data_IF_881667919808
#
_entry.id   IF_881667919808
#
_cell.length_a   1.000
_cell.length_b   1.000
_cell.length_c   1.000
_cell.angle_alpha   90.00
_cell.angle_beta   90.00
_cell.angle_gamma   90.00
#
_symmetry.space_group_name_H-M   'P 1'
#
loop_
_entity.id
_entity.type
_entity.pdbx_description
1 polymer ?
#
# COMPACT_ATOMS: atom_id res chain seq x y z
N UNK A 1 10.14 -4.02 -25.81
CA UNK A 1 9.64 -2.67 -26.22
C UNK A 1 8.69 -2.65 -27.34
N UNK A 2 7.87 -2.28 -27.89
CA UNK A 2 7.01 -2.25 -29.20
C UNK A 2 6.73 -0.39 -29.53
N UNK A 3 7.35 0.34 -29.99
CA UNK A 3 6.85 1.45 -31.07
C UNK A 3 7.34 2.43 -29.85
N UNK A 4 8.62 1.94 -28.59
CA UNK A 4 8.84 2.58 -27.47
C UNK A 4 8.00 2.70 -26.23
N UNK A 5 7.17 1.95 -26.31
CA UNK A 5 6.85 1.77 -25.27
C UNK A 5 6.84 -0.27 -24.41
N UNK A 6 6.27 -0.09 -23.43
CA UNK A 6 6.38 -1.28 -22.74
C UNK A 6 5.01 -2.08 -23.11
N UNK A 7 5.36 -3.40 -23.83
CA UNK A 7 4.24 -4.17 -23.63
C UNK A 7 3.97 -4.83 -22.53
N UNK A 8 2.57 -4.92 -22.05
CA UNK A 8 2.38 -5.80 -20.70
C UNK A 8 0.76 -6.00 -20.74
N UNK A 9 1.14 -6.97 -19.77
CA UNK A 9 0.26 -8.08 -19.69
C UNK A 9 -0.26 -8.09 -18.39
N UNK A 10 -1.71 -8.51 -18.45
CA UNK A 10 -2.62 -8.47 -17.07
C UNK A 10 -3.15 -9.89 -16.85
N UNK A 11 -3.11 -10.42 -15.73
CA UNK A 11 -2.22 -11.91 -15.19
C UNK A 11 -4.05 -11.75 -13.90
N UNK A 12 -5.06 -11.75 -13.99
CA UNK A 12 -6.77 -12.15 -13.36
C UNK A 12 -7.17 -10.71 -13.63
N UNK A 13 -8.09 -10.69 -13.91
CA UNK A 13 -9.39 -9.45 -14.45
C UNK A 13 -10.36 -9.63 -13.47
N UNK A 14 -10.33 -9.57 -12.04
CA UNK A 14 -11.30 -9.39 -11.20
C UNK A 14 -11.48 -7.87 -10.99
N UNK A 15 -12.59 -7.52 -9.98
CA UNK A 15 -13.15 -6.37 -9.86
C UNK A 15 -11.84 -5.12 -9.79
N UNK A 16 -10.52 -5.87 -8.92
CA UNK A 16 -9.89 -4.85 -8.74
C UNK A 16 -9.02 -4.25 -10.03
N UNK A 17 -9.05 -5.26 -10.42
CA UNK A 17 -8.18 -5.21 -11.82
C UNK A 17 -8.92 -4.38 -13.35
N UNK A 18 -10.49 -4.52 -12.96
CA UNK A 18 -11.39 -3.96 -13.81
C UNK A 18 -11.19 -2.41 -13.43
N UNK A 19 -11.82 -1.42 -12.23
CA UNK A 19 -11.78 0.08 -11.52
C UNK A 19 -10.25 0.37 -11.49
N UNK A 20 -9.30 -0.85 -10.86
CA UNK A 20 -8.04 0.29 -10.87
C UNK A 20 -6.54 -0.49 -11.74
N UNK A 21 -6.39 -1.63 -12.00
CA UNK A 21 -5.12 -1.97 -12.97
C UNK A 21 -5.59 -1.63 -14.21
N UNK A 22 -6.53 -2.37 -14.89
CA UNK A 22 -6.84 -1.68 -16.80
C UNK A 22 -6.77 -0.37 -16.78
N UNK A 23 -7.73 0.42 -15.89
CA UNK A 23 -7.66 1.71 -16.44
C UNK A 23 -6.34 2.52 -15.92
N UNK A 24 -4.83 2.37 -15.23
CA UNK A 24 -4.28 2.87 -15.33
C UNK A 24 -3.63 2.71 -15.95
N UNK A 25 -2.58 1.24 -16.54
CA UNK A 25 -2.49 0.54 -17.57
C UNK A 25 -2.38 1.36 -19.24
N UNK A 26 -4.05 1.51 -19.59
CA UNK A 26 -4.38 2.02 -20.57
C UNK A 26 -4.08 3.27 -20.77
N UNK A 27 -4.18 4.31 -19.55
CA UNK A 27 -4.15 6.12 -19.15
C UNK A 27 -2.39 6.56 -19.42
N UNK A 28 -1.95 5.18 -19.47
CA UNK A 28 -0.25 5.56 -19.66
C UNK A 28 -0.21 5.68 -20.73
N UNK A 29 0.57 6.45 -21.56
CA UNK A 29 1.12 6.76 -22.90
C UNK A 29 2.47 5.45 -23.34
N UNK A 30 2.94 5.40 -22.11
CA UNK A 30 4.19 4.44 -22.23
C UNK A 30 4.31 2.81 -22.48
N UNK A 31 2.90 2.58 -22.07
CA UNK A 31 2.60 0.95 -21.89
C UNK A 31 1.40 1.05 -22.97
N UNK A 32 1.49 -0.29 -23.80
CA UNK A 32 0.55 -0.50 -24.48
C UNK A 32 -0.07 -2.37 -23.78
N UNK A 33 -1.04 -2.47 -23.50
CA UNK A 33 -1.91 -3.57 -23.35
C UNK A 33 -1.90 -4.76 -24.15
N UNK A 34 -1.29 -6.34 -24.48
CA UNK A 34 -1.42 -7.16 -25.20
C UNK A 34 -2.16 -8.26 -24.86
N UNK A 35 -1.91 -8.76 -23.31
CA UNK A 35 -2.83 -10.07 -22.86
C UNK A 35 -3.70 -9.53 -21.64
N UNK A 36 -4.73 -10.02 -21.82
CA UNK A 36 -5.00 -10.67 -20.51
C UNK A 36 -5.76 -11.81 -20.23
N UNK A 37 -5.22 -12.34 -18.88
CA UNK A 37 -5.34 -13.79 -18.39
C UNK A 37 -6.01 -13.75 -17.79
N UNK A 38 -7.06 -15.01 -17.90
CA UNK A 38 -7.89 -15.02 -16.34
C UNK A 38 -8.07 -16.37 -16.70
N UNK A 39 -8.83 -17.20 -15.25
CA UNK A 39 -9.08 -18.64 -15.70
C UNK A 39 -10.63 -18.47 -16.32
N UNK A 40 -11.23 -17.41 -16.15
CA UNK A 40 -12.66 -17.50 -16.60
C UNK A 40 -12.79 -16.30 -17.99
N UNK A 41 -12.35 -17.59 -19.12
CA UNK A 41 -12.23 -16.60 -20.87
C UNK A 41 -13.66 -15.74 -20.66
N UNK A 42 -14.44 -15.84 -20.59
CA UNK A 42 -15.86 -15.09 -20.71
C UNK A 42 -15.10 -13.49 -19.94
N UNK A 43 -14.77 -13.44 -18.53
CA UNK A 43 -14.76 -12.52 -17.84
C UNK A 43 -13.20 -11.67 -18.52
N UNK A 44 -12.31 -12.79 -19.07
CA UNK A 44 -10.93 -12.03 -19.86
C UNK A 44 -11.59 -11.43 -21.64
N UNK A 45 -12.52 -12.16 -22.14
CA UNK A 45 -13.57 -11.91 -22.93
C UNK A 45 -13.88 -10.41 -23.14
N UNK A 46 -14.52 -9.72 -22.26
CA UNK A 46 -15.38 -8.58 -21.50
C UNK A 46 -14.31 -7.49 -21.25
N UNK A 47 -13.02 -7.97 -21.05
CA UNK A 47 -12.06 -6.97 -20.27
C UNK A 47 -11.02 -6.86 -21.44
N UNK A 48 -11.05 -7.55 -22.70
CA UNK A 48 -10.51 -7.70 -23.95
C UNK A 48 -11.29 -6.18 -24.44
N UNK A 49 -12.45 -6.63 -24.22
CA UNK A 49 -13.17 -5.26 -25.47
C UNK A 49 -13.40 -4.65 -24.89
N UNK A 50 -13.34 -4.16 -23.43
CA UNK A 50 -13.59 -2.83 -22.76
C UNK A 50 -12.24 -2.35 -22.68
N UNK A 51 -11.08 -2.93 -22.85
CA UNK A 51 -9.92 -2.16 -22.67
C UNK A 51 -8.84 -2.27 -23.22
N UNK A 52 -9.15 -2.93 -24.79
CA UNK A 52 -8.73 -2.82 -25.78
C UNK A 52 -7.49 -4.07 -25.88
N UNK A 53 -7.27 -5.15 -25.27
CA UNK A 53 -6.08 -5.83 -25.35
C UNK A 53 -6.31 -6.52 -26.30
N UNK A 54 -5.00 -7.31 -26.88
CA UNK A 54 -4.90 -7.74 -28.14
C UNK A 54 -5.39 -9.31 -28.35
N UNK A 55 -4.64 -9.69 -26.66
CA UNK A 55 -5.14 -10.98 -26.82
C UNK A 55 -5.59 -11.83 -25.29
N UNK A 56 -5.84 -12.94 -25.32
CA UNK A 56 -6.37 -13.16 -23.99
C UNK A 56 -6.40 -14.76 -24.08
N UNK A 57 -5.74 -15.35 -22.57
CA UNK A 57 -5.34 -17.06 -22.20
C UNK A 57 -5.69 -17.05 -20.73
N UNK A 58 -6.11 -18.52 -20.84
CA UNK A 58 -6.52 -18.84 -19.41
C UNK A 58 -4.96 -19.66 -18.42
N UNK A 59 -4.07 -19.40 -19.46
CA UNK A 59 -2.79 -20.00 -19.40
C UNK A 59 -1.72 -18.96 -19.08
N UNK A 60 -1.33 -18.32 -17.77
CA UNK A 60 0.06 -17.72 -17.97
C UNK A 60 1.36 -17.61 -18.13
N UNK A 61 1.59 -18.97 -18.58
CA UNK A 61 2.19 -19.52 -19.40
C UNK A 61 3.13 -19.09 -20.74
N UNK A 62 1.90 -18.89 -21.23
CA UNK A 62 1.73 -18.57 -22.72
C UNK A 62 2.01 -16.60 -22.88
N UNK A 63 1.98 -16.23 -21.66
CA UNK A 63 2.32 -14.74 -21.57
C UNK A 63 3.67 -14.49 -21.09
N UNK A 64 4.21 -15.64 -20.26
CA UNK A 64 6.13 -15.65 -19.84
C UNK A 64 6.32 -16.39 -21.38
N UNK A 65 5.56 -16.78 -21.83
CA UNK A 65 6.90 -17.37 -23.50
C UNK A 65 6.75 -16.55 -24.20
N UNK A 66 5.73 -15.63 -24.38
CA UNK A 66 5.64 -14.30 -25.37
C UNK A 66 6.75 -13.06 -25.43
N UNK A 67 7.73 -13.64 -26.17
CA UNK A 67 9.29 -12.46 -26.23
C UNK A 67 8.58 -10.91 -26.23
N UNK A 68 7.60 -10.76 -26.33
CA UNK A 68 7.22 -8.88 -26.91
C UNK A 68 6.55 -8.58 -25.30
N UNK A 69 6.23 -9.55 -24.70
CA UNK A 69 5.85 -8.78 -23.52
C UNK A 69 7.22 -8.28 -22.43
N UNK A 70 7.15 -7.23 -21.81
CA UNK A 70 8.09 -6.37 -21.30
C UNK A 70 7.65 -6.87 -19.79
N UNK A 71 6.55 -6.32 -19.26
CA UNK A 71 5.90 -6.32 -17.82
C UNK A 71 4.62 -7.05 -18.04
N UNK A 72 4.56 -8.10 -16.88
CA UNK A 72 3.76 -8.54 -16.20
C UNK A 72 3.28 -7.64 -14.76
N UNK A 73 1.76 -7.52 -15.08
CA UNK A 73 0.74 -7.01 -13.83
C UNK A 73 0.07 -8.66 -13.06
N UNK A 74 0.49 -8.70 -12.18
CA UNK A 74 -0.23 -9.86 -11.42
C UNK A 74 -1.36 -9.08 -10.39
N UNK A 75 -2.82 -9.52 -10.81
CA UNK A 75 -4.29 -8.87 -9.51
C UNK A 75 -4.70 -10.50 -9.38
N UNK A 76 -4.07 -11.84 -8.86
CA UNK A 76 -4.99 -12.71 -8.97
C UNK A 76 -5.23 -13.19 -7.23
N UNK A 77 -5.53 -14.23 -6.68
CA UNK A 77 -5.94 -14.39 -5.41
C UNK A 77 -4.32 -15.03 -4.73
N UNK A 78 -4.02 -14.62 -3.59
CA UNK A 78 -2.89 -14.13 -3.11
C UNK A 78 -1.92 -15.56 -3.11
N UNK A 79 -2.52 -16.52 -3.22
CA UNK A 79 -1.98 -18.10 -2.95
C UNK A 79 -1.20 -18.51 -4.40
N UNK A 80 -1.60 -17.59 -5.50
CA UNK A 80 -0.98 -18.22 -6.56
C UNK A 80 0.27 -16.74 -7.09
N UNK A 81 0.51 -15.92 -6.43
CA UNK A 81 1.62 -15.42 -6.76
C UNK A 81 2.83 -15.66 -7.06
N UNK A 82 3.24 -16.51 -5.99
CA UNK A 82 4.76 -17.05 -6.05
C UNK A 82 4.94 -17.76 -7.47
N UNK A 83 4.55 -18.78 -8.11
CA UNK A 83 4.61 -19.57 -9.25
C UNK A 83 4.22 -18.20 -10.13
N UNK A 84 3.32 -17.55 -10.28
CA UNK A 84 3.60 -16.58 -11.80
C UNK A 84 4.83 -15.85 -11.49
N UNK A 85 5.41 -15.44 -10.48
CA UNK A 85 6.71 -14.15 -10.21
C UNK A 85 7.74 -15.36 -10.76
N UNK A 86 7.88 -16.77 -10.28
CA UNK A 86 9.18 -17.64 -10.80
C UNK A 86 9.02 -17.88 -12.05
N UNK A 87 7.84 -17.76 -13.06
CA UNK A 87 7.59 -17.86 -14.02
C UNK A 87 7.81 -16.88 -14.76
N UNK A 88 7.46 -15.35 -14.67
CA UNK A 88 7.90 -14.23 -15.15
C UNK A 88 9.22 -13.94 -14.84
N UNK A 89 9.73 -14.20 -13.76
CA UNK A 89 11.21 -13.54 -13.78
C UNK A 89 12.31 -14.73 -14.88
N UNK A 90 11.93 -15.94 -14.24
CA UNK A 90 12.56 -16.75 -15.34
C UNK A 90 12.52 -16.76 -16.99
N UNK A 91 11.82 -15.81 -17.70
CA UNK A 91 11.51 -15.82 -18.64
C UNK A 91 12.30 -13.99 -18.94
N UNK A 92 12.54 -13.32 -18.04
CA UNK A 92 13.04 -11.72 -18.23
C UNK A 92 12.17 -10.97 -18.05
N UNK A 93 11.12 -11.17 -17.41
CA UNK A 93 9.65 -10.38 -17.46
C UNK A 93 9.58 -9.52 -16.19
N UNK A 94 9.82 -7.74 -16.40
CA UNK A 94 9.22 -7.16 -15.24
C UNK A 94 8.00 -7.49 -14.56
N UNK A 95 7.96 -7.02 -13.22
CA UNK A 95 6.64 -8.03 -12.88
C UNK A 95 6.31 -6.42 -11.72
N UNK A 96 4.62 -6.24 -12.03
CA UNK A 96 4.13 -5.59 -10.99
C UNK A 96 2.60 -5.97 -10.15
N UNK A 97 3.27 -6.77 -9.27
CA UNK A 97 2.38 -7.49 -8.33
C UNK A 97 1.75 -7.31 -7.21
N UNK A 98 0.33 -7.40 -6.53
CA UNK A 98 -0.70 -7.19 -6.21
C UNK A 98 -0.02 -7.26 -4.55
N UNK A 99 -0.58 -6.68 -3.70
CA UNK A 99 -0.49 -7.00 -2.50
C UNK A 99 -1.50 -7.95 -1.80
N UNK A 100 -0.86 -9.27 -0.62
CA UNK A 100 0.56 -9.00 -0.23
C UNK A 100 1.73 -9.77 -1.40
N UNK A 101 2.76 -9.24 -1.22
CA UNK A 101 3.49 -10.01 -2.32
C UNK A 101 3.38 -11.37 -2.27
N UNK A 102 3.74 -12.33 -1.17
CA UNK A 102 2.79 -13.59 -1.03
C UNK A 102 2.32 -13.43 0.66
N UNK A 103 1.94 -14.89 0.73
CA UNK A 103 0.93 -15.43 2.03
C UNK A 103 2.22 -15.13 3.17
N UNK A 104 3.59 -16.00 2.97
CA UNK A 104 3.67 -16.65 3.72
C UNK A 104 5.75 -16.08 3.44
N UNK A 105 6.69 -15.79 4.58
CA UNK A 105 7.67 -15.51 4.41
C UNK A 105 8.30 -16.33 4.12
N UNK A 106 8.46 -17.57 3.89
CA UNK A 106 9.20 -18.21 2.72
C UNK A 106 8.61 -18.40 1.32
N UNK A 107 7.59 -18.30 1.03
CA UNK A 107 7.17 -17.97 -0.40
C UNK A 107 7.81 -16.23 -0.63
N UNK A 108 7.77 -15.00 0.08
CA UNK A 108 8.19 -13.99 -0.44
C UNK A 108 9.90 -14.09 -0.73
N UNK A 109 10.29 -14.59 0.84
CA UNK A 109 11.92 -14.95 0.21
C UNK A 109 12.02 -15.64 -1.05
N UNK A 110 11.48 -17.31 -1.61
CA UNK A 110 11.70 -17.34 -3.02
C UNK A 110 11.71 -16.35 -3.72
N UNK A 111 10.20 -15.74 -4.25
CA UNK A 111 10.12 -14.10 -5.39
C UNK A 111 11.28 -12.97 -4.62
N UNK A 112 11.70 -13.10 -3.83
CA UNK A 112 12.92 -12.06 -3.74
C UNK A 112 13.98 -12.50 -4.32
N UNK A 113 14.21 -13.79 -4.13
CA UNK A 113 15.49 -14.82 -5.20
C UNK A 113 15.57 -14.57 -5.89
N UNK A 114 14.34 -15.21 -6.72
CA UNK A 114 13.58 -15.55 -8.27
C UNK A 114 14.10 -14.15 -8.58
N UNK A 115 13.69 -13.12 -8.26
CA UNK A 115 13.24 -11.84 -8.91
C UNK A 115 15.04 -11.44 -8.99
N UNK A 116 15.91 -11.47 -8.38
CA UNK A 116 17.25 -10.56 -8.11
C UNK A 116 18.70 -12.22 -8.56
N UNK A 117 18.28 -12.99 -8.98
CA UNK A 117 18.66 -14.12 -9.60
C UNK A 117 18.38 -13.93 -11.03
N UNK A 118 17.27 -13.91 -11.70
CA UNK A 118 17.07 -13.07 -13.16
C UNK A 118 17.06 -11.85 -13.39
N UNK A 119 17.47 -10.96 -12.54
CA UNK A 119 17.91 -9.65 -13.02
C UNK A 119 16.51 -8.60 -13.18
N UNK A 120 15.46 -8.94 -13.05
CA UNK A 120 13.90 -8.08 -13.14
C UNK A 120 13.74 -7.38 -12.14
N UNK A 121 13.19 -6.22 -12.54
CA UNK A 121 12.63 -5.44 -11.16
C UNK A 121 11.17 -5.71 -10.99
N UNK A 122 10.81 -5.83 -9.73
CA UNK A 122 9.53 -6.29 -9.24
C UNK A 122 9.25 -4.91 -8.59
N UNK A 123 7.75 -4.66 -8.84
CA UNK A 123 7.09 -3.54 -7.81
C UNK A 123 5.72 -4.21 -7.38
N UNK A 124 5.82 -4.00 -5.79
CA UNK A 124 4.82 -4.63 -5.12
C UNK A 124 3.72 -3.67 -5.16
N UNK A 125 2.33 -3.39 -4.90
CA UNK A 125 1.64 -2.72 -5.33
C UNK A 125 0.91 -1.91 -3.31
N UNK A 126 1.62 -1.88 -2.94
CA UNK A 126 2.27 -1.27 -1.34
C UNK A 126 1.70 0.06 -1.86
N UNK A 127 0.97 0.71 -2.01
CA UNK A 127 0.87 2.03 -3.10
C UNK A 127 0.78 3.25 -1.82
N UNK A 128 0.29 3.07 -0.72
CA UNK A 128 0.25 4.39 0.39
C UNK A 128 1.44 5.11 0.07
N UNK A 129 2.28 4.28 0.00
CA UNK A 129 3.80 5.34 0.08
C UNK A 129 3.61 5.93 -1.09
N UNK A 130 2.87 6.08 -1.76
CA UNK A 130 3.25 6.97 -3.31
C UNK A 130 2.25 7.95 -3.13
N UNK A 131 0.97 8.12 -2.17
CA UNK A 131 0.08 8.94 -2.18
C UNK A 131 0.20 10.49 -2.16
N UNK A 132 0.40 10.97 -2.90
CA UNK A 132 0.48 12.76 -2.38
C UNK A 132 -0.01 13.22 -0.84
N UNK A 133 -0.82 12.71 -0.60
CA UNK A 133 -0.85 13.36 1.17
C UNK A 133 0.41 12.79 2.16
N UNK A 134 0.35 11.05 1.80
CA UNK A 134 1.62 10.80 3.03
C UNK A 134 3.19 11.47 2.26
N UNK A 135 3.49 11.01 0.65
CA UNK A 135 4.66 11.97 0.55
C UNK A 135 4.69 12.92 1.27
N UNK A 136 3.70 14.05 1.03
CA UNK A 136 3.83 15.76 1.67
C UNK A 136 3.54 15.48 3.23
N UNK A 137 3.12 14.83 4.02
CA UNK A 137 3.51 14.05 5.17
C UNK A 137 4.47 13.54 5.90
N UNK A 138 5.21 13.03 5.39
CA UNK A 138 6.37 12.62 5.38
C UNK A 138 7.62 13.91 5.13
N UNK A 139 7.50 14.26 4.17
CA UNK A 139 8.41 15.71 3.64
C UNK A 139 8.05 16.85 4.88
N UNK A 140 7.11 17.15 5.21
CA UNK A 140 6.55 18.05 6.75
C UNK A 140 7.20 17.79 7.68
N UNK A 141 6.96 16.40 8.47
CA UNK A 141 7.76 15.98 9.39
C UNK A 141 9.38 16.19 9.14
N UNK A 142 9.92 15.53 8.05
CA UNK A 142 11.66 15.50 8.08
C UNK A 142 11.92 17.08 7.54
N UNK A 143 11.21 18.06 6.84
CA UNK A 143 11.37 19.40 7.17
C UNK A 143 11.61 19.81 8.30
N UNK A 144 10.58 20.02 9.31
CA UNK A 144 10.49 19.93 10.71
C UNK A 144 11.63 19.47 11.49
N UNK A 145 11.56 18.35 11.48
CA UNK A 145 13.15 17.97 11.84
C UNK A 145 14.49 18.55 11.61
N UNK A 146 14.73 18.60 10.09
CA UNK A 146 15.63 19.37 9.76
C UNK A 146 16.03 20.85 10.25
N UNK A 147 14.93 21.75 10.62
CA UNK A 147 14.90 22.87 10.66
C UNK A 147 13.64 22.85 11.48
N UNK A 148 13.82 22.72 13.07
CA UNK A 148 12.22 22.81 13.92
C UNK A 148 12.35 24.40 13.82
N UNK A 149 10.89 24.41 13.88
CA UNK A 149 10.00 25.34 14.13
C UNK A 149 9.36 25.45 15.28
N UNK A 150 9.74 25.90 17.07
CA UNK A 150 9.23 25.89 17.82
C UNK A 150 8.04 27.02 18.42
N UNK A 151 6.63 26.60 18.85
CA UNK A 151 5.82 26.80 19.35
C UNK A 151 6.21 28.05 20.12
N UNK A 152 5.66 29.21 20.66
CA UNK A 152 5.76 30.03 21.63
C UNK A 152 5.58 29.50 22.86
N UNK A 153 4.55 28.08 23.01
CA UNK A 153 4.23 27.74 24.18
C UNK A 153 5.31 27.25 24.62
N UNK A 154 6.57 26.69 24.01
CA UNK A 154 7.36 25.80 24.32
C UNK A 154 8.42 26.51 25.76
N UNK A 155 8.42 27.83 25.34
CA UNK A 155 9.15 28.93 26.01
C UNK A 155 8.69 28.93 28.04
N UNK A 156 7.62 28.30 28.53
CA UNK A 156 7.35 28.18 29.79
C UNK A 156 8.96 27.69 30.13
N UNK A 157 9.72 28.93 31.49
CA UNK A 157 11.06 29.16 31.54
C UNK A 157 10.86 28.13 33.07
N UNK A 158 9.49 27.77 32.76
CA UNK A 158 9.44 26.51 34.62
C UNK A 158 10.06 25.58 34.49
N UNK A 159 10.33 24.86 33.00
CA UNK A 159 10.95 23.78 32.86
C UNK A 159 12.68 23.64 32.67
N UNK A 160 13.19 24.05 33.72
CA UNK A 160 15.02 24.56 33.64
C UNK A 160 15.53 23.28 32.94
N UNK A 161 15.43 21.88 32.77
CA UNK A 161 16.12 20.84 32.75
C UNK A 161 16.18 20.75 31.39
N UNK A 162 16.77 20.71 30.32
CA UNK A 162 16.37 19.87 28.68
C UNK A 162 16.30 18.53 29.29
N UNK A 163 15.14 18.28 28.66
CA UNK A 163 14.68 16.67 28.34
C UNK A 163 16.08 16.19 27.80
N UNK A 164 15.61 14.31 27.95
CA UNK A 164 17.02 14.06 27.43
C UNK A 164 16.82 13.56 26.23
N UNK A 165 18.16 14.10 25.33
CA UNK A 165 17.95 14.47 23.71
C UNK A 165 17.29 13.17 22.84
N UNK A 166 16.78 12.48 23.53
CA UNK A 166 15.75 11.17 23.29
C UNK A 166 14.98 11.43 22.28
N UNK A 167 14.62 12.53 21.29
CA UNK A 167 13.53 12.17 20.32
C UNK A 167 12.87 11.17 19.88
N UNK A 168 12.40 10.45 20.27
CA UNK A 168 11.66 9.48 18.86
C UNK A 168 10.60 10.02 18.14
N UNK A 169 10.28 9.72 16.93
CA UNK A 169 9.08 10.01 16.21
C UNK A 169 8.19 8.71 16.57
N UNK A 170 6.82 8.58 16.75
CA UNK A 170 5.67 8.38 17.16
C UNK A 170 4.71 8.33 16.39
N UNK A 171 4.47 7.30 15.50
CA UNK A 171 3.48 7.01 14.70
C UNK A 171 1.96 6.22 15.10
N UNK A 172 0.70 6.84 15.27
CA UNK A 172 -0.36 6.11 15.18
C UNK A 172 -1.18 6.26 13.73
N UNK A 173 -1.62 4.38 13.17
CA UNK A 173 -1.91 4.64 12.09
C UNK A 173 -3.66 3.58 12.76
N UNK A 174 -4.53 4.91 12.80
CA UNK A 174 -5.98 4.08 12.76
C UNK A 174 -6.70 3.76 11.81
N UNK A 175 -7.00 2.52 11.49
CA UNK A 175 -7.56 1.84 10.15
C UNK A 175 -9.20 1.31 11.00
N UNK A 176 -10.38 1.98 10.78
CA UNK A 176 -11.16 1.21 10.85
C UNK A 176 -11.95 0.77 9.18
N UNK A 177 -12.83 -0.53 9.28
CA UNK A 177 -13.08 -1.43 8.08
C UNK A 177 -14.66 -1.92 8.34
N UNK A 178 -14.93 -2.10 7.15
CA UNK A 178 -16.09 -2.80 7.44
C UNK A 178 -15.94 -4.42 6.80
N UNK A 179 -15.83 -5.40 7.73
CA UNK A 179 -15.36 -6.95 6.87
C UNK A 179 -16.22 -7.69 6.64
N UNK A 180 -17.68 -6.88 6.53
CA UNK A 180 -19.00 -7.52 5.83
C UNK A 180 -18.82 -7.35 4.12
N UNK A 181 -17.82 -6.28 3.86
CA UNK A 181 -17.53 -6.24 2.42
C UNK A 181 -16.60 -7.23 1.79
N UNK A 182 -15.92 -7.90 2.36
CA UNK A 182 -15.09 -9.17 1.93
C UNK A 182 -15.54 -10.36 2.38
N UNK A 183 -15.28 -11.19 1.16
CA UNK A 183 -15.73 -12.51 1.00
C UNK A 183 -14.95 -13.57 2.27
N UNK A 184 -15.93 -14.61 2.28
CA UNK A 184 -14.83 -15.53 3.17
C UNK A 184 -13.89 -15.82 3.02
N UNK A 185 -13.60 -15.96 1.75
CA UNK A 185 -12.61 -16.28 1.05
C UNK A 185 -11.25 -14.90 1.85
N UNK A 186 -11.51 -14.03 2.21
CA UNK A 186 -10.16 -13.15 2.59
C UNK A 186 -9.53 -13.77 3.47
N UNK A 187 -10.55 -14.36 4.33
CA UNK A 187 -10.21 -14.30 6.18
C UNK A 187 -9.62 -15.77 5.94
N UNK A 188 -10.42 -16.54 4.81
CA UNK A 188 -9.59 -18.09 5.07
C UNK A 188 -8.42 -18.02 4.52
N UNK A 189 -7.01 -18.66 5.84
CA UNK A 189 -6.06 -18.67 5.73
C UNK A 189 -5.14 -19.25 5.19
N UNK A 190 -5.54 -19.91 4.11
CA UNK A 190 -5.09 -21.13 2.75
C UNK A 190 -5.46 -19.59 1.34
N UNK A 191 -6.27 -19.37 1.49
CA UNK A 191 -6.89 -18.20 0.59
C UNK A 191 -6.21 -16.69 0.57
N UNK A 192 -6.85 -16.28 1.38
CA UNK A 192 -7.03 -14.54 1.98
C UNK A 192 -5.81 -14.22 2.81
N UNK A 193 -5.31 -15.42 3.96
CA UNK A 193 -4.59 -14.88 4.89
C UNK A 193 -5.32 -14.08 6.09
N UNK A 194 -6.32 -13.87 5.88
CA UNK A 194 -6.87 -12.50 6.59
C UNK A 194 -6.54 -11.08 6.76
N UNK A 195 -6.68 -10.16 7.51
CA UNK A 195 -6.89 -8.59 7.48
C UNK A 195 -5.10 -8.31 7.65
N UNK A 196 -4.71 -9.31 8.66
CA UNK A 196 -2.77 -8.95 8.72
C UNK A 196 -2.26 -9.28 7.58
N UNK A 197 -2.81 -10.30 6.77
CA UNK A 197 -1.58 -10.47 5.65
C UNK A 197 -2.53 -9.47 4.17
N UNK A 198 -3.95 -9.83 4.55
CA UNK A 198 -4.15 -9.34 3.35
C UNK A 198 -4.19 -7.70 2.85
N UNK A 199 -4.77 -7.30 4.73
CA UNK A 199 -4.56 -5.82 4.43
C UNK A 199 -3.55 -4.56 5.68
N UNK A 200 -3.07 -5.07 6.19
CA UNK A 200 -1.91 -5.23 7.30
C UNK A 200 -0.21 -4.88 6.65
N UNK A 201 -0.34 -5.64 5.94
CA UNK A 201 1.22 -4.94 5.10
C UNK A 201 1.14 -3.93 4.41
N UNK A 202 -0.30 -3.19 4.15
CA UNK A 202 -0.02 -2.04 4.04
C UNK A 202 0.67 -0.93 4.89
N UNK A 203 -0.24 -0.46 6.30
CA UNK A 203 0.69 -0.24 7.13
C UNK A 203 2.04 -0.45 7.41
N UNK A 204 2.20 -1.21 7.90
CA UNK A 204 3.50 -2.13 7.83
C UNK A 204 4.74 -1.42 6.98
N UNK A 205 4.40 -1.60 5.93
CA UNK A 205 5.29 -1.10 4.49
C UNK A 205 5.32 0.34 4.55
N UNK A 206 4.24 1.14 4.62
CA UNK A 206 4.07 2.51 5.18
C UNK A 206 4.93 3.07 6.52
N UNK A 207 4.93 2.50 7.82
CA UNK A 207 6.33 2.89 8.67
C UNK A 207 7.17 2.48 8.45
N UNK A 208 8.13 1.15 7.51
CA UNK A 208 9.07 1.38 7.46
C UNK A 208 9.72 2.00 6.14
N UNK A 209 8.82 2.41 5.23
CA UNK A 209 9.25 3.29 4.29
C UNK A 209 9.39 4.87 4.66
N UNK A 210 8.36 5.24 5.72
CA UNK A 210 8.28 6.67 6.79
C UNK A 210 9.18 6.27 7.15
N UNK A 211 9.94 6.01 8.03
CA UNK A 211 11.39 6.02 9.34
C UNK A 211 12.65 5.02 8.24
N UNK A 212 12.32 4.92 7.27
CA UNK A 212 13.87 4.54 6.47
C UNK A 212 14.85 5.90 6.76
N UNK A 213 15.96 5.22 7.00
CA UNK A 213 16.84 4.05 6.83
C UNK A 213 17.00 3.52 8.13
N UNK A 214 15.94 3.65 9.07
CA UNK A 214 15.67 2.62 10.43
C UNK A 214 14.92 1.83 9.86
N UNK A 215 15.09 -0.01 10.43
CA UNK A 215 14.85 -1.01 10.73
C UNK A 215 13.73 -1.43 11.32
N UNK A 216 13.26 -2.49 11.32
CA UNK A 216 11.91 -2.69 12.56
C UNK A 216 12.89 -3.58 13.23
N UNK A 217 12.61 -3.69 14.69
CA UNK A 217 14.02 -4.49 15.81
C UNK A 217 12.68 -5.11 16.31
N UNK A 218 11.69 -4.73 16.92
CA UNK A 218 10.37 -5.42 17.76
C UNK A 218 9.29 -5.54 17.19
N UNK A 219 8.55 -6.22 17.46
CA UNK A 219 6.85 -6.72 17.12
C UNK A 219 5.94 -6.85 18.56
N UNK A 220 4.95 -6.55 18.40
CA UNK A 220 4.50 -6.81 19.35
C UNK A 220 2.65 -6.65 18.68
N UNK A 221 1.96 -7.83 18.82
CA UNK A 221 0.49 -7.93 18.16
C UNK A 221 -0.56 -8.59 19.30
N UNK A 222 -1.73 -8.17 19.19
CA UNK A 222 -2.40 -8.55 19.39
C UNK A 222 -3.96 -8.44 19.16
N UNK A 223 -5.18 -9.10 19.54
CA UNK A 223 -6.37 -9.59 19.09
C UNK A 223 -6.36 -10.65 18.09
N UNK A 224 -7.24 -10.18 17.22
CA UNK A 224 -7.40 -11.43 16.00
C UNK A 224 -6.52 -11.97 15.18
N UNK A 225 -5.95 -13.05 14.94
CA UNK A 225 -4.97 -13.02 13.76
C UNK A 225 -5.85 -12.99 12.19
N UNK A 226 -7.00 -13.14 12.37
CA UNK A 226 -7.50 -12.99 11.02
C UNK A 226 -8.37 -11.85 10.75
N UNK A 227 -8.81 -11.08 11.72
CA UNK A 227 -10.09 -9.56 11.85
C UNK A 227 -9.76 -8.62 12.47
N UNK A 228 -10.22 -8.13 13.74
CA UNK A 228 -9.64 -6.97 14.17
C UNK A 228 -8.25 -7.21 15.32
N UNK A 229 -7.32 -6.13 15.31
CA UNK A 229 -6.19 -6.67 15.85
C UNK A 229 -5.39 -5.43 15.99
N UNK A 230 -4.40 -5.13 16.79
CA UNK A 230 -3.09 -3.89 16.98
C UNK A 230 -1.85 -4.83 16.78
N UNK A 231 -0.96 -3.78 16.28
CA UNK A 231 0.29 -3.94 15.86
C UNK A 231 1.18 -2.60 16.73
N UNK A 232 1.85 -2.98 17.45
CA UNK A 232 3.53 -2.06 17.61
C UNK A 232 4.45 -2.58 17.16
N UNK A 233 4.98 -1.97 16.56
CA UNK A 233 6.33 -2.05 16.05
C UNK A 233 7.41 -1.03 16.09
N UNK A 234 8.60 -1.26 16.74
CA UNK A 234 9.67 -0.46 17.57
C UNK A 234 10.81 -0.82 16.16
N UNK A 235 11.25 0.28 15.80
CA UNK A 235 12.91 0.66 14.97
C UNK A 235 13.86 0.72 15.98
N UNK A 236 15.10 1.01 14.73
CA UNK A 236 16.16 0.58 15.40
C UNK A 236 16.57 2.17 16.01
N UNK A 237 16.23 3.22 15.69
CA UNK A 237 16.77 4.52 16.02
C UNK A 237 15.27 4.75 17.80
N UNK A 238 14.82 4.08 17.41
CA UNK A 238 14.06 4.42 18.91
C UNK A 238 12.58 4.43 18.03
N UNK A 239 12.15 5.25 17.05
CA UNK A 239 11.13 5.56 16.40
C UNK A 239 10.15 4.40 16.58
N UNK A 240 8.40 4.26 16.86
CA UNK A 240 7.58 3.22 16.87
C UNK A 240 6.49 3.85 16.30
N UNK A 241 5.53 2.46 15.77
CA UNK A 241 3.96 2.62 14.69
C UNK A 241 3.52 2.36 16.01
N UNK A 242 2.20 2.21 16.35
CA UNK A 242 0.80 1.92 16.66
C UNK A 242 -0.01 1.22 15.42
N UNK A 243 -0.61 0.64 15.44
CA UNK A 243 -1.53 -0.17 14.57
C UNK A 243 -2.86 -0.41 14.99
N UNK A 244 -3.96 0.42 14.79
CA UNK A 244 -5.13 -0.39 15.19
C UNK A 244 -5.93 -0.64 14.21
N UNK A 245 -6.47 -2.00 13.95
CA UNK A 245 -7.54 -2.45 12.89
C UNK A 245 -8.49 -3.04 13.71
N UNK A 246 -9.96 -2.41 12.97
CA UNK A 246 -10.98 -2.68 13.29
C UNK A 246 -11.65 -3.17 12.17
N UNK A 247 -12.15 -4.41 12.07
CA UNK A 247 -13.58 -4.73 10.82
C UNK A 247 -14.63 -4.69 11.46
N UNK A 248 -14.92 -3.92 12.50
CA UNK A 248 -16.48 -3.49 12.98
C UNK A 248 -16.62 -2.18 12.97
N UNK A 249 -16.18 -1.48 11.92
CA UNK A 249 -15.84 0.11 11.88
C UNK A 249 -17.28 -0.04 10.72
N UNK A 250 -17.33 1.89 10.17
CA UNK A 250 -18.09 1.55 9.08
C UNK A 250 -17.87 2.36 8.08
N UNK A 251 -18.04 2.18 6.97
CA UNK A 251 -17.32 3.39 5.97
C UNK A 251 -18.17 4.80 5.34
N UNK A 252 -18.81 4.99 6.28
CA UNK A 252 -19.81 6.56 6.92
C UNK A 252 -18.44 7.12 7.33
N UNK A 253 -17.27 6.81 7.95
CA UNK A 253 -16.13 7.45 8.11
C UNK A 253 -14.99 7.08 7.70
N UNK A 254 -13.97 7.59 7.18
CA UNK A 254 -12.84 7.36 6.49
C UNK A 254 -12.17 6.12 7.25
N UNK A 255 -11.76 4.87 6.05
CA UNK A 255 -10.73 4.13 6.46
C UNK A 255 -9.72 4.54 7.69
N UNK A 256 -9.04 5.08 6.79
CA UNK A 256 -7.25 5.64 7.34
C UNK A 256 -7.47 6.99 7.84
N UNK A 257 -6.50 6.99 8.84
CA UNK A 257 -6.05 7.58 9.71
C UNK A 257 -4.53 7.72 9.91
N UNK A 258 -3.76 8.33 9.73
CA UNK A 258 -2.54 8.64 10.10
C UNK A 258 -1.93 10.51 10.92
N UNK A 259 -1.28 9.51 11.78
CA UNK A 259 -0.64 10.67 13.45
C UNK A 259 0.58 10.42 13.52
N UNK A 260 1.50 11.47 13.91
CA UNK A 260 2.87 11.27 13.68
C UNK A 260 3.13 12.93 14.69
N UNK A 261 4.07 12.21 16.04
CA UNK A 261 4.49 13.09 17.16
C UNK A 261 6.04 13.06 16.68
N UNK A 262 6.78 14.41 16.69
CA UNK A 262 7.59 14.60 16.51
C UNK A 262 8.84 15.65 16.26
N UNK A 263 9.90 15.81 17.12
CA UNK A 263 10.40 17.41 17.47
C UNK A 263 9.51 18.66 17.83
N UNK A 264 8.67 18.04 18.87
CA UNK A 264 7.54 18.83 19.81
C UNK A 264 6.65 19.07 18.60
N UNK A 265 5.98 18.92 17.47
CA UNK A 265 5.43 18.88 17.02
C UNK A 265 4.30 17.61 16.24
N UNK A 266 3.29 18.04 16.07
CA UNK A 266 2.34 16.73 15.56
C UNK A 266 1.26 17.20 14.48
N UNK A 267 1.37 16.25 14.03
CA UNK A 267 0.98 16.09 12.32
C UNK A 267 0.25 14.81 12.18
N UNK A 268 -1.01 15.30 11.06
CA UNK A 268 -2.19 14.47 10.70
C UNK A 268 -2.09 14.05 9.23
N UNK A 269 -2.68 13.31 8.15
CA UNK A 269 -3.08 13.30 7.30
C UNK A 269 -4.47 12.14 7.30
N UNK A 270 -5.68 12.96 7.16
CA UNK A 270 -7.14 12.39 7.28
C UNK A 270 -7.03 12.09 6.10
N UNK A 271 -7.75 10.43 5.67
CA UNK A 271 -8.26 9.85 4.61
C UNK A 271 -7.46 10.66 3.21
N UNK A 272 -6.05 10.47 3.19
CA UNK A 272 -5.41 11.56 1.86
C UNK A 272 -5.63 12.32 1.27
N UNK A 273 -6.67 13.49 1.96
CA UNK A 273 -7.52 14.25 1.26
C UNK A 273 -7.18 15.76 2.13
N UNK A 274 -6.85 15.52 3.15
CA UNK A 274 -6.22 16.87 4.23
C UNK A 274 -5.14 16.23 5.18
N UNK A 275 -3.86 17.52 5.34
CA UNK A 275 -2.79 16.89 5.73
C UNK A 275 -2.76 18.40 7.16
N UNK A 276 -2.46 17.95 8.26
CA UNK A 276 -2.63 19.38 9.48
C UNK A 276 -1.24 18.89 10.08
N UNK A 277 -0.68 20.01 10.60
CA UNK A 277 0.43 20.28 11.42
C UNK A 277 0.09 21.24 12.50
N UNK A 278 0.26 20.89 13.67
CA UNK A 278 0.08 21.45 15.15
C UNK A 278 1.64 21.40 15.73
N UNK A 279 1.64 23.26 16.50
CA UNK A 279 2.90 23.25 17.23
C UNK A 279 4.12 23.62 16.28
N UNK A 280 3.31 24.12 14.73
CA UNK A 280 4.71 24.22 14.25
C UNK A 280 3.93 26.13 13.93
N UNK A 281 4.54 27.62 14.23
CA UNK A 281 4.00 28.38 14.05
C UNK A 281 3.93 28.63 12.45
N UNK A 282 2.23 29.21 12.02
CA UNK A 282 1.96 29.36 10.60
C UNK A 282 1.87 28.47 9.75
N UNK A 283 1.82 27.16 10.35
CA UNK A 283 1.29 26.15 9.51
C UNK A 283 -0.19 26.03 9.23
N UNK A 284 -0.31 25.77 8.03
CA UNK A 284 -2.15 25.68 7.53
C UNK A 284 -1.65 24.39 6.84
N UNK A 285 -3.65 23.93 6.80
CA UNK A 285 -3.79 22.67 6.47
C UNK A 285 -3.22 22.54 4.99
N UNK A 286 -3.24 21.16 4.35
CA UNK A 286 -2.76 20.89 3.35
C UNK A 286 -3.82 20.13 1.96
N UNK A 287 -4.73 19.98 1.06
CA UNK A 287 -5.89 19.72 0.58
C UNK A 287 -5.29 18.91 -0.31
N UNK A 288 -5.70 17.79 -0.37
CA UNK A 288 -5.26 16.74 -1.70
C UNK A 288 -6.74 16.73 -2.72
N UNK A 289 -6.47 16.39 -4.06
CA UNK A 289 -7.44 16.28 -4.80
C UNK A 289 -8.08 14.53 -4.56
N UNK A 290 -9.84 15.17 -4.67
CA UNK A 290 -10.69 13.97 -4.63
C UNK A 290 -11.83 14.38 -5.51
N UNK A 291 -11.96 12.93 -6.30
CA UNK A 291 -12.29 12.65 -8.00
C UNK A 291 -13.71 12.86 -7.27
N UNK A 292 -14.63 13.40 -7.48
CA UNK A 292 -15.90 13.32 -7.14
C UNK A 292 -16.74 12.37 -8.46
N UNK A 293 -18.47 11.79 -7.84
CA UNK A 293 -19.53 11.04 -8.33
C UNK A 293 -19.45 11.54 -10.47
N UNK A 294 -19.57 13.07 -9.92
CA UNK A 294 -19.61 13.81 -11.37
C UNK A 294 -18.50 13.99 -12.68
N UNK A 295 -17.42 13.17 -12.12
CA UNK A 295 -16.04 13.47 -12.80
C UNK A 295 -15.32 14.77 -12.23
N UNK A 296 -15.76 15.91 -11.16
CA UNK A 296 -14.75 16.62 -10.74
C UNK A 296 -14.09 16.37 -9.93
N UNK A 297 -12.90 17.24 -9.94
CA UNK A 297 -11.72 16.64 -9.48
C UNK A 297 -11.77 18.72 -8.14
N UNK A 298 -12.12 17.75 -6.64
CA UNK A 298 -11.78 19.04 -6.12
C UNK A 298 -11.09 18.83 -4.88
N UNK A 299 -10.14 19.80 -4.14
CA UNK A 299 -9.42 19.97 -2.97
C UNK A 299 -10.29 20.42 -2.09
N UNK A 300 -10.99 20.04 -1.10
CA UNK A 300 -12.27 20.59 -0.54
C UNK A 300 -12.12 19.67 1.12
N UNK A 301 -10.93 18.94 1.60
CA UNK A 301 -10.31 18.96 2.55
C UNK A 301 -11.26 17.83 3.06
N UNK A 302 -11.23 17.44 4.56
CA UNK A 302 -11.80 16.32 5.23
C UNK A 302 -13.14 16.79 5.24
N UNK A 303 -13.42 17.73 5.68
CA UNK A 303 -15.46 18.12 6.41
C UNK A 303 -15.96 18.45 5.49
N UNK A 304 -15.41 18.51 4.33
CA UNK A 304 -16.35 18.48 3.25
C UNK A 304 -16.90 17.08 2.17
N UNK A 305 -15.86 16.65 2.79
CA UNK A 305 -15.67 14.79 2.11
C UNK A 305 -16.74 14.01 3.14
N UNK A 306 -16.34 14.38 4.38
CA UNK A 306 -17.81 13.86 5.24
C UNK A 306 -19.00 14.77 5.02
N UNK A 307 -19.19 15.56 4.91
CA UNK A 307 -20.70 15.99 4.69
C UNK A 307 -21.66 15.73 4.02
N UNK A 308 -20.43 15.45 2.16
CA UNK A 308 -20.87 15.02 1.04
C UNK A 308 -21.28 13.47 1.54
N UNK A 309 -20.35 12.94 2.42
CA UNK A 309 -20.31 11.65 2.30
C UNK A 309 -21.93 11.30 3.18
N UNK A 310 -22.09 11.70 4.24
CA UNK A 310 -23.51 12.13 5.33
C UNK A 310 -24.76 12.20 4.20
N UNK A 311 -24.61 13.39 3.44
CA UNK A 311 -25.69 13.79 2.49
C UNK A 311 -26.25 12.27 1.63
N UNK A 312 -25.33 11.85 1.37
CA UNK A 312 -25.19 10.57 0.33
C UNK A 312 -26.32 9.23 0.75
N UNK A 313 -25.71 9.12 2.20
CA UNK A 313 -25.97 8.15 3.10
C UNK A 313 -27.61 8.58 3.70
N UNK A 314 -27.64 9.87 3.83
CA UNK A 314 -29.34 9.75 4.26
C UNK A 314 -30.42 9.48 3.04
N UNK A 315 -29.88 9.29 2.34
CA UNK A 315 -31.24 8.38 1.24
C UNK A 315 -31.19 7.13 0.88
N UNK A 316 -29.99 6.44 1.66
CA UNK A 316 -30.08 5.17 1.49
C UNK A 316 -31.44 4.00 2.10
N UNK A 317 -32.22 3.25 0.98
CA UNK A 317 -32.88 2.74 1.41
C UNK A 317 -32.97 1.15 1.73
N UNK A 318 -31.07 1.12 2.19
CA UNK A 318 -31.00 -0.68 2.51
C UNK A 318 -30.71 -1.64 0.72
N UNK A 319 -30.57 -0.61 -0.08
CA UNK A 319 -30.74 -1.90 -1.44
C UNK A 319 -29.33 -2.01 -2.27
N UNK A 320 -29.20 -2.99 -2.32
CA UNK A 320 -27.61 -3.17 -2.40
C UNK A 320 -27.09 -2.55 -3.94
N UNK A 321 -27.96 -2.06 -5.04
CA UNK A 321 -28.08 -0.97 -5.75
C UNK A 321 -27.62 0.65 -5.23
N UNK A 322 -27.84 0.66 -4.62
CA UNK A 322 -27.84 1.90 -3.60
C UNK A 322 -26.12 1.99 -3.52
N UNK A 323 -25.60 1.27 -3.00
CA UNK A 323 -24.01 0.77 -2.57
C UNK A 323 -23.15 1.08 -3.39
N UNK A 324 -23.74 0.59 -4.74
CA UNK A 324 -22.92 0.69 -6.34
C UNK A 324 -22.91 2.35 -6.43
N UNK A 325 -23.89 2.83 -6.59
CA UNK A 325 -23.64 4.60 -6.94
C UNK A 325 -23.51 5.27 -5.60
N UNK A 326 -23.06 4.53 -4.22
CA UNK A 326 -22.72 5.30 -2.88
C UNK A 326 -21.31 5.39 -3.00
N UNK A 327 -20.50 5.00 -3.91
CA UNK A 327 -19.20 5.78 -3.82
C UNK A 327 -18.87 6.87 -4.35
N UNK A 328 -18.38 7.62 -3.54
CA UNK A 328 -18.71 9.50 -3.38
C UNK A 328 -17.76 9.94 -4.04
N UNK A 329 -16.69 9.30 -3.66
CA UNK A 329 -15.29 10.10 -3.67
C UNK A 329 -14.10 9.12 -3.94
N UNK A 330 -13.33 8.89 -4.73
CA UNK A 330 -12.00 8.34 -5.35
C UNK A 330 -10.93 9.61 -4.59
N UNK A 331 -10.28 8.81 -3.34
CA UNK A 331 -9.15 9.44 -3.26
C UNK A 331 -7.40 9.34 -3.80
N UNK A 332 -6.78 9.80 -3.38
CA UNK A 332 -5.62 9.16 -4.75
C UNK A 332 -4.50 8.84 -3.23
N UNK A 333 -4.72 7.20 -3.32
CA UNK A 333 -3.99 6.29 -2.12
C UNK A 333 -2.70 5.94 -2.76
N UNK A 334 -2.33 6.55 -4.33
CA UNK A 334 -1.31 6.23 -4.79
C UNK A 334 -0.73 5.01 -6.02
N UNK A 335 -2.07 4.45 -6.09
CA UNK A 335 -1.99 3.35 -7.50
C UNK A 335 -1.47 4.07 -8.86
N UNK A 336 -1.87 5.28 -9.35
CA UNK A 336 -1.80 5.68 -10.43
C UNK A 336 0.33 5.90 -10.57
N UNK A 337 0.38 6.89 -9.54
CA UNK A 337 1.88 7.00 -9.02
C UNK A 337 2.79 6.39 -9.11
N UNK A 338 2.17 5.28 -8.43
CA UNK A 338 2.85 3.58 -8.39
C UNK A 338 3.22 3.69 -9.61
N UNK A 339 2.27 3.16 -10.66
CA UNK A 339 2.71 2.47 -11.92
C UNK A 339 3.43 3.71 -12.63
N UNK A 340 3.36 5.04 -12.56
CA UNK A 340 4.03 6.29 -13.25
C UNK A 340 5.87 5.49 -13.16
N UNK A 341 5.59 5.54 -11.64
CA UNK A 341 6.91 5.93 -11.08
C UNK A 341 8.16 4.38 -11.07
N UNK A 342 6.79 3.11 -10.97
CA UNK A 342 7.27 1.69 -11.93
C UNK A 342 7.95 1.55 -13.05
N UNK A 343 7.34 1.98 -14.19
CA UNK A 343 7.51 2.77 -15.50
C UNK A 343 8.69 3.35 -15.39
N UNK A 344 8.91 4.36 -15.15
CA UNK A 344 9.87 5.20 -15.05
C UNK A 344 11.37 4.55 -14.35
N UNK A 345 10.90 3.34 -13.33
CA UNK A 345 12.23 2.87 -12.96
C UNK A 345 12.63 1.82 -13.97
N UNK A 346 11.93 1.09 -14.78
CA UNK A 346 11.84 0.40 -15.78
C UNK A 346 12.86 0.84 -17.10
N UNK A 347 12.33 2.09 -17.05
CA UNK A 347 12.86 2.58 -18.70
C UNK A 347 14.45 3.46 -18.65
N UNK A 348 14.34 3.80 -17.65
CA UNK A 348 15.23 5.00 -17.46
C UNK A 348 16.71 3.76 -16.14
N UNK A 349 16.30 2.48 -16.05
CA UNK A 349 16.99 1.31 -14.78
C UNK A 349 17.39 2.39 -14.10
N UNK A 350 16.08 2.42 -12.93
CA UNK A 350 16.26 3.32 -11.80
C UNK A 350 15.67 1.82 -10.99
N UNK A 351 16.17 2.50 -9.31
CA UNK A 351 15.49 1.09 -8.26
C UNK A 351 13.76 1.33 -8.28
N UNK A 352 13.28 0.31 -8.17
CA UNK A 352 11.67 0.18 -7.50
C UNK A 352 11.39 0.75 -6.74
N UNK A 353 10.34 1.67 -6.97
CA UNK A 353 9.53 2.59 -5.90
C UNK A 353 8.90 1.84 -5.20
N UNK A 354 9.14 0.17 -5.04
CA UNK A 354 8.68 -0.87 -3.96
C UNK A 354 9.14 -2.25 -4.54
N UNK A 355 10.00 -1.90 -3.83
CA UNK A 355 11.14 -3.38 -4.54
C UNK A 355 10.59 -5.18 -3.65
N UNK A 356 11.24 -5.60 -4.18
CA UNK A 356 11.03 -7.17 -3.33
C UNK A 356 11.54 -7.30 -2.28
N UNK A 357 12.36 -6.59 -1.72
CA UNK A 357 12.93 -6.06 -0.31
C UNK A 357 11.92 -5.30 0.35
N UNK A 358 10.69 -4.74 -0.05
CA UNK A 358 9.71 -3.90 0.51
C UNK A 358 8.61 -5.26 0.78
N UNK A 359 8.60 -5.65 -0.64
CA UNK A 359 7.44 -6.84 -0.31
C UNK A 359 7.77 -7.70 0.78
N UNK A 360 9.13 -8.49 0.73
CA UNK A 360 9.46 -9.10 1.38
C UNK A 360 9.10 -8.78 3.22
N UNK A 361 9.38 -7.55 3.44
CA UNK A 361 9.63 -7.04 4.75
C UNK A 361 8.38 -6.81 5.44
N UNK A 362 7.25 -6.51 4.79
CA UNK A 362 6.08 -6.21 4.71
C UNK A 362 5.04 -7.75 4.82
N UNK A 363 5.46 -8.96 4.25
CA UNK A 363 4.77 -10.02 4.79
C UNK A 363 5.53 -10.27 5.91
N UNK A 364 7.07 -10.55 5.74
CA UNK A 364 7.37 -11.63 7.13
C UNK A 364 6.95 -10.67 8.52
N UNK A 365 7.24 -8.82 8.20
CA UNK A 365 5.90 -8.66 9.60
C UNK A 365 4.92 -8.66 9.52
N UNK A 366 4.19 -9.04 9.06
CA UNK A 366 2.96 -9.53 9.04
C UNK A 366 2.51 -11.29 9.50
N UNK A 367 3.21 -11.40 9.30
CA UNK A 367 3.84 -13.33 9.54
C UNK A 367 3.98 -13.28 11.53
N UNK A 368 5.54 -11.94 11.68
CA UNK A 368 5.67 -12.09 12.71
C UNK A 368 4.66 -11.67 13.85
N UNK A 369 3.72 -10.43 12.98
CA UNK A 369 1.83 -9.87 14.20
C UNK A 369 1.18 -11.40 14.34
N UNK A 370 1.00 -12.13 13.31
CA UNK A 370 0.35 -13.38 13.64
C UNK A 370 0.90 -14.17 14.74
N UNK A 371 2.66 -14.74 14.35
CA UNK A 371 3.30 -15.15 15.68
C UNK A 371 3.26 -14.67 17.27
N UNK A 372 2.95 -12.95 17.22
CA UNK A 372 3.17 -12.29 18.20
C UNK A 372 1.92 -12.62 19.05
N UNK A 373 0.11 -12.46 18.12
CA UNK A 373 -0.93 -12.90 18.78
C UNK A 373 -0.67 -14.15 19.03
N UNK A 374 -0.50 -15.29 18.75
CA UNK A 374 -0.54 -16.74 18.91
C UNK A 374 0.22 -16.66 20.60
N UNK A 375 1.33 -16.35 20.37
CA UNK A 375 2.52 -16.86 21.64
C UNK A 375 2.19 -15.64 22.58
N UNK A 376 1.52 -14.55 22.55
CA UNK A 376 1.19 -13.56 23.42
C UNK A 376 2.66 -12.99 24.04
N UNK A 377 3.69 -12.63 22.85
CA UNK A 377 5.05 -12.21 23.23
C UNK A 377 4.82 -10.68 22.79
N UNK A 378 6.00 -10.33 22.74
CA UNK A 378 6.54 -9.71 22.21
C UNK A 378 7.73 -10.40 21.12
N UNK A 379 7.95 -9.98 19.78
CA UNK A 379 8.98 -10.93 19.29
C UNK A 379 10.08 -10.14 18.53
N UNK A 380 11.55 -10.27 19.16
CA UNK A 380 12.39 -9.74 18.10
C UNK A 380 12.03 -9.90 15.97
N UNK A 381 12.14 -8.82 15.57
CA UNK A 381 12.43 -8.19 14.52
C UNK A 381 13.88 -9.14 13.80
N UNK A 382 14.41 -9.95 13.81
CA UNK A 382 15.74 -10.36 13.41
C UNK A 382 16.27 -9.49 11.87
N UNK A 383 17.21 -8.79 12.29
CA UNK A 383 17.80 -8.01 11.18
C UNK A 383 18.60 -8.32 10.38
N UNK A 384 19.18 -9.87 11.00
CA UNK A 384 20.00 -10.59 10.10
C UNK A 384 19.41 -11.33 8.84
N UNK A 385 18.55 -11.12 8.71
CA UNK A 385 17.15 -11.38 7.70
C UNK A 385 17.22 -10.49 6.58
N UNK A 386 17.07 -8.83 7.09
CA UNK A 386 17.21 -7.99 5.85
C UNK A 386 18.27 -7.55 5.82
N UNK A 387 19.83 -7.45 6.93
CA UNK A 387 20.52 -7.11 6.11
C UNK A 387 22.00 -7.84 4.86
N UNK A 388 21.58 -9.33 5.10
CA UNK A 388 22.40 -9.88 3.86
C UNK A 388 21.15 -9.29 2.44
N UNK A 389 20.03 -9.46 2.53
CA UNK A 389 19.35 -8.55 1.33
C UNK A 389 19.61 -7.20 0.71
N UNK A 390 20.01 -6.48 2.03
CA UNK A 390 20.49 -5.00 1.60
C UNK A 390 21.67 -4.84 1.19
N UNK A 391 22.98 -5.97 1.29
CA UNK A 391 24.31 -5.81 0.79
C UNK A 391 24.23 -6.63 -0.72
N UNK A 392 23.80 -7.83 -0.46
CA UNK A 392 23.49 -8.23 -2.55
C UNK A 392 22.86 -7.40 -2.98
N UNK A 393 23.31 -6.28 -2.81
CA UNK A 393 22.82 -5.24 -4.35
C UNK A 393 24.27 -4.86 -5.40
#
# INVERSE_FOLDING_TARGET
>A
MRNGKLVVAQIGCGKFAEYQDLPNITSLEKLTLKWICDLDLERAGAMQKKFGAEKITADFKEICADPEVDLIKIATSHEIHLPIVECAAAAGKHIFCEKPMAMRDEEAWRIMKAVRKHGVKLCVDLNRRMSPALQALKKSVYDHLANPKHSPWRYIETLREPLPEEEYKHMIIRIQDESSSYGLQHVDPLIGGGEIIGESVHWLDVACWFFAPAVPVEITAWGSSRLSHGINLKFSNGDDMTLTFSCSGTFDYPKELFEVTAGNAFFRSEFFVENNAYGIPGAKSEYFPMKHYDGDIREEGFNAYIAKYHERFSNFTGNSKDLETAKPFEVDKGHLNMWKAFVEAILNDKPSPCDELAGFQSTYLAQLAIRSIESRQTLPVPVERYIPAIFIR
#
